data_IF_763006901394
#
_entry.id   IF_763006901394
#
_cell.length_a   1.000
_cell.length_b   1.000
_cell.length_c   1.000
_cell.angle_alpha   90.00
_cell.angle_beta   90.00
_cell.angle_gamma   90.00
#
_symmetry.space_group_name_H-M   'P 1'
#
loop_
_entity.id
_entity.type
_entity.pdbx_description
1 polymer ?
#
# COMPACT_ATOMS: atom_id res chain seq x y z
N UNK A 1 -21.67 25.95 62.63
CA UNK A 1 -20.49 26.00 61.80
C UNK A 1 -21.00 24.93 60.69
N UNK A 2 -21.46 25.40 59.24
CA UNK A 2 -22.15 24.84 58.31
C UNK A 2 -21.34 23.91 57.33
N UNK A 3 -21.24 22.69 57.34
CA UNK A 3 -19.94 22.24 55.95
C UNK A 3 -20.98 22.20 54.60
N UNK A 4 -20.57 23.32 53.76
CA UNK A 4 -20.67 22.53 52.40
C UNK A 4 -20.46 21.44 52.15
N UNK A 5 -21.36 20.62 51.26
CA UNK A 5 -20.51 19.41 50.84
C UNK A 5 -20.75 19.89 48.72
N UNK A 6 -19.34 20.30 48.43
CA UNK A 6 -19.59 20.21 46.98
C UNK A 6 -19.45 18.95 46.04
N UNK A 7 -20.49 18.35 45.67
CA UNK A 7 -20.54 17.64 44.53
C UNK A 7 -19.64 17.56 43.22
N UNK A 8 -18.70 17.50 43.09
CA UNK A 8 -17.70 17.48 41.92
C UNK A 8 -18.58 16.02 40.50
N UNK A 9 -19.57 16.57 40.04
CA UNK A 9 -19.59 15.77 39.06
C UNK A 9 -18.45 15.52 38.06
N UNK A 10 -18.25 14.50 37.61
CA UNK A 10 -17.08 13.74 36.94
C UNK A 10 -17.93 13.52 35.70
N UNK A 11 -18.05 14.55 34.90
CA UNK A 11 -18.53 14.22 33.27
C UNK A 11 -17.51 12.68 33.06
N UNK A 12 -17.61 11.92 32.74
CA UNK A 12 -16.97 10.46 31.59
C UNK A 12 -17.29 10.46 30.39
N UNK A 13 -16.94 11.69 29.58
CA UNK A 13 -16.53 11.30 28.48
C UNK A 13 -16.31 9.63 27.70
N UNK A 14 -17.10 9.35 27.62
CA UNK A 14 -17.34 7.90 26.74
C UNK A 14 -16.70 8.32 25.49
N UNK A 15 -15.27 8.34 25.08
CA UNK A 15 -14.87 7.96 23.89
C UNK A 15 -15.60 7.08 23.23
N UNK A 16 -16.51 6.86 22.33
CA UNK A 16 -17.25 5.95 21.24
C UNK A 16 -16.13 5.18 20.30
N UNK A 17 -15.78 4.17 20.49
CA UNK A 17 -14.85 3.65 20.08
C UNK A 17 -15.47 3.56 18.39
N UNK A 18 -14.97 4.30 17.69
CA UNK A 18 -15.90 4.23 16.20
C UNK A 18 -15.88 2.98 15.58
N UNK A 19 -16.89 2.71 15.76
CA UNK A 19 -17.32 0.77 14.94
C UNK A 19 -16.73 0.80 13.55
N UNK A 20 -16.07 0.24 13.05
CA UNK A 20 -15.30 0.05 11.36
C UNK A 20 -15.90 -1.37 10.88
N UNK A 21 -16.13 -1.27 9.65
CA UNK A 21 -15.90 -2.14 8.85
C UNK A 21 -15.03 -3.03 8.11
N UNK A 22 -14.97 -4.38 8.35
CA UNK A 22 -13.47 -4.92 7.78
C UNK A 22 -13.54 -5.69 7.29
N UNK A 23 -12.84 -5.83 6.32
CA UNK A 23 -13.06 -6.97 5.35
C UNK A 23 -11.30 -7.94 4.71
N UNK A 24 -11.58 -9.53 5.40
CA UNK A 24 -9.68 -9.54 4.82
C UNK A 24 -10.53 -10.28 3.23
N UNK A 25 -9.21 -9.64 2.33
CA UNK A 25 -8.98 -9.58 0.89
C UNK A 25 -8.16 -10.82 0.94
N UNK A 26 -7.10 -11.16 1.54
CA UNK A 26 -6.19 -11.74 1.64
C UNK A 26 -5.22 -11.72 2.98
N UNK A 27 -5.28 -13.59 3.04
CA UNK A 27 -4.35 -13.79 4.54
C UNK A 27 -4.09 -15.42 4.29
N UNK A 28 -2.53 -14.62 3.94
CA UNK A 28 -1.76 -16.48 3.53
C UNK A 28 -1.67 -17.66 4.64
N UNK A 29 -1.79 -17.18 5.50
CA UNK A 29 -1.89 -18.12 6.81
C UNK A 29 -3.06 -18.40 7.13
N UNK A 30 -4.51 -18.49 7.39
CA UNK A 30 -5.45 -18.75 7.05
C UNK A 30 -5.96 -19.19 5.44
N UNK A 31 -5.23 -18.91 4.60
CA UNK A 31 -5.83 -19.56 3.23
C UNK A 31 -7.00 -18.87 2.51
N UNK A 32 -7.06 -17.11 3.11
CA UNK A 32 -7.99 -16.43 2.10
C UNK A 32 -7.29 -15.70 1.74
N UNK A 33 -8.09 -15.85 0.09
CA UNK A 33 -8.05 -14.79 -1.28
C UNK A 33 -9.58 -14.87 -1.87
N UNK A 34 -9.35 -13.19 -1.39
CA UNK A 34 -10.94 -12.72 -2.48
C UNK A 34 -10.82 -13.08 -3.63
N UNK A 35 -10.06 -12.70 -4.53
CA UNK A 35 -10.06 -12.85 -6.00
C UNK A 35 -11.06 -10.99 -6.07
N UNK A 36 -11.65 -11.25 -6.75
CA UNK A 36 -12.18 -10.00 -7.37
C UNK A 36 -13.21 -9.77 -6.42
N UNK A 37 -13.29 -8.49 -5.60
CA UNK A 37 -13.92 -7.92 -4.64
C UNK A 37 -14.44 -6.16 -4.72
N UNK A 38 -15.59 -5.93 -4.19
CA UNK A 38 -15.96 -4.66 -4.27
C UNK A 38 -16.81 -4.21 -3.10
N UNK A 39 -16.81 -3.34 -3.27
CA UNK A 39 -17.89 -2.56 -1.85
C UNK A 39 -18.19 -0.96 -2.13
N UNK A 40 -18.68 -0.33 -2.12
CA UNK A 40 -19.36 0.97 -2.72
C UNK A 40 -20.01 1.65 -1.09
N UNK A 41 -20.08 3.23 -1.40
CA UNK A 41 -20.69 4.15 -0.09
C UNK A 41 -22.29 3.71 -0.22
N UNK A 42 -23.28 3.17 -1.20
CA UNK A 42 -24.48 2.77 -1.02
C UNK A 42 -24.88 1.63 -0.24
N UNK A 43 -24.19 0.66 -0.33
CA UNK A 43 -23.91 -0.68 0.35
C UNK A 43 -23.83 -0.36 1.64
N UNK A 44 -22.81 0.82 2.21
CA UNK A 44 -22.49 1.35 3.24
C UNK A 44 -23.48 2.25 3.87
N UNK A 45 -24.64 2.30 3.43
CA UNK A 45 -25.53 3.82 3.26
C UNK A 45 -24.56 5.01 3.78
N UNK A 46 -23.38 5.51 3.66
CA UNK A 46 -22.77 6.72 3.25
C UNK A 46 -23.51 7.42 2.19
N UNK A 47 -24.32 8.99 2.79
CA UNK A 47 -24.84 9.60 2.21
C UNK A 47 -23.82 11.24 1.41
N UNK A 48 -22.74 11.48 2.35
CA UNK A 48 -22.28 12.38 1.86
C UNK A 48 -21.04 12.58 0.56
N UNK A 49 -20.52 11.20 0.91
CA UNK A 49 -19.71 10.87 -0.25
C UNK A 49 -19.95 9.77 -0.78
N UNK A 50 -19.90 9.99 -2.63
CA UNK A 50 -20.06 8.54 -2.94
C UNK A 50 -18.10 8.34 -3.29
N UNK A 51 -18.02 7.10 -3.23
CA UNK A 51 -16.82 6.53 -3.31
C UNK A 51 -17.46 4.74 -3.55
N UNK A 52 -16.09 4.05 -4.17
CA UNK A 52 -15.93 2.10 -3.84
C UNK A 52 -14.67 2.12 -4.27
N UNK A 53 -14.70 0.98 -3.64
CA UNK A 53 -13.05 0.13 -3.36
C UNK A 53 -13.38 -0.83 -3.65
N UNK A 54 -12.11 -1.33 -5.00
CA UNK A 54 -12.97 -2.77 -5.55
C UNK A 54 -11.73 -3.21 -5.77
N UNK A 55 -11.37 -4.53 -5.77
CA UNK A 55 -9.67 -5.14 -6.07
C UNK A 55 -10.39 -6.20 -7.49
N UNK A 56 -9.35 -6.01 -7.64
CA UNK A 56 -9.34 -7.00 -9.20
C UNK A 56 -7.93 -7.63 -9.76
N UNK A 57 -8.63 -9.23 -10.14
CA UNK A 57 -7.36 -9.97 -10.13
C UNK A 57 -7.12 -10.09 -12.02
N UNK A 58 -5.79 -9.50 -12.18
CA UNK A 58 -5.56 -8.88 -13.51
C UNK A 58 -5.56 -10.27 -15.01
N UNK A 59 -5.77 -10.40 -15.70
CA UNK A 59 -5.86 -11.15 -16.59
C UNK A 59 -4.93 -10.76 -17.87
N UNK A 60 -4.17 -11.43 -18.38
CA UNK A 60 -3.55 -12.00 -19.86
C UNK A 60 -2.04 -11.41 -20.01
N UNK A 61 -1.31 -12.01 -20.45
CA UNK A 61 -0.02 -11.15 -20.39
C UNK A 61 1.12 -11.88 -18.95
N UNK A 62 2.00 -10.96 -18.60
CA UNK A 62 2.57 -10.78 -17.91
C UNK A 62 1.87 -10.41 -16.26
N UNK A 63 0.67 -10.10 -16.46
CA UNK A 63 -0.07 -9.30 -15.64
C UNK A 63 -1.15 -10.27 -14.91
N UNK A 64 -1.21 -11.60 -15.31
CA UNK A 64 -1.84 -12.72 -15.03
C UNK A 64 -1.53 -13.03 -13.61
N UNK A 65 -2.72 -12.91 -13.19
CA UNK A 65 -2.75 -13.22 -11.76
C UNK A 65 -2.41 -11.75 -10.76
N UNK A 66 -1.97 -11.01 -11.18
CA UNK A 66 -1.66 -9.76 -10.64
C UNK A 66 -2.89 -8.76 -9.80
N UNK A 67 -2.79 -8.84 -8.68
CA UNK A 67 -4.16 -7.71 -8.26
C UNK A 67 -4.16 -6.29 -8.25
N UNK A 68 -5.39 -5.22 -8.19
CA UNK A 68 -4.78 -4.13 -8.38
C UNK A 68 -6.33 -4.01 -7.12
N UNK A 69 -5.82 -2.96 -6.02
CA UNK A 69 -6.63 -2.26 -5.71
C UNK A 69 -7.42 -0.80 -5.63
N UNK A 70 -8.29 -0.70 -5.76
CA UNK A 70 -8.64 0.76 -6.31
C UNK A 70 -9.57 1.42 -5.51
N UNK A 71 -8.95 2.53 -4.38
CA UNK A 71 -10.43 3.45 -4.12
C UNK A 71 -10.65 4.67 -5.44
N UNK A 72 -12.10 4.66 -5.25
CA UNK A 72 -12.02 5.68 -6.03
C UNK A 72 -13.83 6.88 -5.73
N UNK A 73 -12.88 8.04 -5.07
CA UNK A 73 -14.33 8.80 -4.82
C UNK A 73 -14.33 10.12 -6.01
N UNK A 74 -15.72 10.25 -5.90
CA UNK A 74 -16.83 10.92 -6.74
C UNK A 74 -15.97 12.20 -7.31
N UNK A 75 -15.31 12.86 -6.22
CA UNK A 75 -15.64 14.24 -5.30
C UNK A 75 -14.08 14.57 -4.97
N UNK A 76 -13.46 13.38 -5.06
CA UNK A 76 -12.12 13.56 -4.32
C UNK A 76 -10.84 12.41 -5.71
N UNK A 77 -9.99 12.27 -4.92
CA UNK A 77 -8.75 11.08 -5.39
C UNK A 77 -9.65 9.60 -5.89
N UNK A 78 -8.75 8.65 -7.07
CA UNK A 78 -8.88 7.65 -7.05
C UNK A 78 -7.46 7.47 -6.57
N UNK A 79 -7.45 6.15 -6.08
CA UNK A 79 -5.74 5.62 -5.81
C UNK A 79 -5.98 4.01 -5.91
N UNK A 80 -4.84 3.73 -6.50
CA UNK A 80 -4.60 2.55 -7.22
C UNK A 80 -3.26 1.84 -6.63
N UNK A 81 -3.52 1.03 -5.79
CA UNK A 81 -2.40 0.11 -4.81
C UNK A 81 -2.40 -1.28 -6.23
N UNK A 82 -1.05 -1.87 -5.95
CA UNK A 82 -0.87 -3.03 -5.81
C UNK A 82 -0.55 -4.21 -5.26
N UNK A 83 -1.14 -4.78 -4.36
CA UNK A 83 -0.77 -5.67 -3.38
C UNK A 83 0.13 -7.09 -3.72
N UNK A 84 -0.09 -7.24 -5.22
CA UNK A 84 0.78 -8.28 -5.45
C UNK A 84 2.33 -8.01 -5.91
N UNK A 85 2.29 -6.58 -5.75
CA UNK A 85 3.76 -5.51 -5.59
C UNK A 85 3.95 -4.80 -4.81
N UNK A 86 4.04 -5.33 -3.80
CA UNK A 86 4.80 -4.57 -2.38
C UNK A 86 3.68 -3.69 -1.61
N UNK A 87 2.49 -3.79 -2.02
CA UNK A 87 1.71 -2.91 -1.56
C UNK A 87 1.66 -1.16 -2.06
N UNK A 88 2.55 -1.08 -3.47
CA UNK A 88 2.85 -0.30 -4.05
C UNK A 88 2.21 1.10 -4.43
N UNK A 89 1.95 2.04 -4.42
CA UNK A 89 0.93 3.10 -5.55
C UNK A 89 1.40 3.00 -6.73
N UNK A 90 0.36 2.35 -7.46
CA UNK A 90 0.54 2.52 -9.18
C UNK A 90 -0.01 3.11 -9.63
N UNK A 91 -0.65 4.31 -8.97
CA UNK A 91 -1.61 5.26 -9.73
C UNK A 91 -2.42 6.34 -8.73
N UNK A 92 -2.37 7.61 -9.20
CA UNK A 92 -2.86 8.35 -8.16
C UNK A 92 -3.18 9.52 -9.27
N UNK A 93 -5.02 9.44 -9.18
CA UNK A 93 -5.79 10.59 -10.52
C UNK A 93 -6.75 11.22 -9.25
N UNK A 94 -7.02 12.49 -9.57
CA UNK A 94 -7.66 13.26 -9.13
C UNK A 94 -7.40 15.04 -9.16
N UNK A 95 -8.90 16.01 -9.22
CA UNK A 95 -8.81 17.31 -9.24
C UNK A 95 -8.40 17.49 -10.92
N UNK A 96 -8.95 16.55 -12.18
CA UNK A 96 -7.94 16.91 -13.34
C UNK A 96 -6.60 16.46 -13.21
N UNK A 97 -6.01 16.26 -12.45
CA UNK A 97 -4.19 15.68 -13.12
C UNK A 97 -4.29 13.82 -12.29
N UNK A 98 -3.14 13.92 -12.87
CA UNK A 98 -2.71 12.09 -12.52
C UNK A 98 -1.16 12.50 -11.97
N UNK A 99 -0.72 12.04 -11.03
CA UNK A 99 0.18 11.98 -10.26
C UNK A 99 0.77 9.92 -10.85
N UNK A 100 2.24 10.07 -11.21
CA UNK A 100 2.66 9.02 -11.88
C UNK A 100 2.97 9.61 -12.95
N UNK A 101 3.45 8.43 -14.11
CA UNK A 101 4.51 8.87 -15.03
C UNK A 101 4.06 7.57 -16.42
N UNK A 102 4.65 7.83 -17.38
CA UNK A 102 4.34 6.63 -18.80
C UNK A 102 5.70 5.75 -18.75
N UNK A 103 5.62 4.78 -18.10
CA UNK A 103 6.30 3.93 -18.35
C UNK A 103 6.37 2.84 -19.20
N UNK A 104 7.06 2.59 -20.37
CA UNK A 104 7.30 1.79 -21.10
C UNK A 104 6.91 0.00 -21.22
N UNK A 105 6.78 -0.02 -19.95
CA UNK A 105 6.13 -1.77 -19.05
C UNK A 105 4.61 -1.20 -18.84
N UNK A 106 3.88 -1.43 -19.84
CA UNK A 106 2.73 -1.34 -19.51
C UNK A 106 1.84 -2.06 -18.91
N UNK A 107 1.78 -3.13 -18.48
CA UNK A 107 1.21 -4.71 -17.65
C UNK A 107 1.39 -4.34 -16.63
N UNK A 108 0.63 -4.41 -15.39
CA UNK A 108 1.13 -4.63 -13.75
C UNK A 108 1.67 -5.87 -13.69
N UNK A 109 3.11 -5.90 -13.98
CA UNK A 109 3.53 -7.34 -14.02
C UNK A 109 3.36 -8.01 -12.78
N UNK A 110 2.91 -9.67 -13.06
CA UNK A 110 2.77 -10.03 -11.64
C UNK A 110 4.73 -10.96 -11.79
N UNK A 111 5.58 -10.49 -10.14
CA UNK A 111 6.74 -10.92 -9.31
C UNK A 111 7.10 -12.60 -10.42
N UNK A 112 5.66 -13.62 -10.28
CA UNK A 112 6.30 -14.44 -10.88
C UNK A 112 6.95 -14.46 -12.24
N UNK A 113 6.34 -13.42 -12.98
CA UNK A 113 7.64 -13.56 -14.27
C UNK A 113 8.63 -12.15 -14.59
N UNK A 114 8.55 -12.00 -13.30
CA UNK A 114 10.55 -11.14 -12.90
C UNK A 114 11.32 -11.82 -12.63
N UNK A 115 12.70 -12.44 -13.06
CA UNK A 115 13.35 -12.89 -12.30
C UNK A 115 15.01 -12.08 -12.08
N UNK A 116 14.69 -11.19 -11.08
CA UNK A 116 15.62 -10.45 -10.28
C UNK A 116 16.64 -9.98 -10.60
N UNK A 117 17.73 -11.46 -11.11
CA UNK A 117 18.87 -11.60 -11.26
C UNK A 117 19.21 -11.39 -12.49
N UNK A 118 18.29 -11.46 -13.56
CA UNK A 118 18.05 -11.01 -15.29
C UNK A 118 19.21 -10.16 -15.18
N UNK A 119 19.59 -10.04 -16.40
CA UNK A 119 20.50 -8.44 -17.01
C UNK A 119 21.68 -8.08 -15.53
N UNK A 120 22.44 -9.17 -14.98
CA UNK A 120 23.20 -8.82 -13.82
C UNK A 120 22.58 -8.07 -12.96
N UNK A 121 21.25 -8.28 -12.25
CA UNK A 121 20.72 -8.08 -11.18
C UNK A 121 19.65 -7.04 -11.59
N UNK A 122 19.83 -6.33 -13.26
CA UNK A 122 18.42 -5.58 -13.15
C UNK A 122 17.28 -5.90 -13.56
N UNK A 123 17.06 -7.27 -13.15
CA UNK A 123 15.51 -7.20 -13.60
C UNK A 123 14.42 -7.11 -12.99
N UNK A 124 14.51 -6.15 -11.77
CA UNK A 124 13.25 -5.05 -10.87
C UNK A 124 12.98 -4.27 -12.07
N UNK A 125 14.16 -3.56 -13.04
CA UNK A 125 13.35 -2.86 -14.40
C UNK A 125 12.26 -3.65 -15.11
N UNK A 126 11.99 -4.87 -15.11
CA UNK A 126 11.53 -5.51 -16.61
C UNK A 126 9.48 -4.93 -15.80
N UNK A 127 9.18 -4.56 -14.67
CA UNK A 127 8.16 -4.90 -14.22
C UNK A 127 7.87 -3.78 -13.75
N UNK A 128 8.39 -2.42 -14.24
CA UNK A 128 8.41 -1.31 -12.98
C UNK A 128 7.76 -0.69 -13.64
N UNK A 129 6.90 0.24 -13.51
CA UNK A 129 5.45 1.23 -13.78
C UNK A 129 4.93 2.09 -13.04
N UNK A 130 5.29 1.98 -11.51
CA UNK A 130 4.08 2.58 -10.25
C UNK A 130 4.73 4.02 -10.35
N UNK A 131 3.92 4.64 -9.54
CA UNK A 131 3.94 6.04 -9.45
C UNK A 131 5.03 6.18 -7.95
N UNK A 132 4.49 5.12 -6.99
CA UNK A 132 5.45 5.22 -5.90
C UNK A 132 5.47 3.58 -5.51
N UNK A 133 7.54 2.85 -5.76
CA UNK A 133 7.26 1.59 -4.89
C UNK A 133 8.52 1.68 -4.36
N UNK A 134 8.50 0.86 -3.28
CA UNK A 134 9.44 0.66 -2.11
C UNK A 134 9.87 -0.12 -3.02
N UNK A 135 11.45 0.40 -2.43
CA UNK A 135 13.04 -0.39 -2.60
C UNK A 135 13.37 -0.94 -1.35
N UNK A 136 13.30 -2.26 -1.19
CA UNK A 136 14.26 -2.67 0.02
C UNK A 136 14.11 -3.76 0.10
N UNK A 137 13.88 -4.64 1.81
CA UNK A 137 14.44 -3.29 2.81
C UNK A 137 15.90 -4.62 3.13
N UNK A 138 16.32 -5.57 2.91
CA UNK A 138 17.62 -5.85 3.16
C UNK A 138 18.33 -5.16 2.07
N UNK A 139 18.38 -4.73 0.97
CA UNK A 139 18.83 -4.13 0.19
C UNK A 139 17.99 -3.01 -0.89
N UNK A 140 18.79 -1.21 -1.32
CA UNK A 140 18.00 -0.78 -1.89
C UNK A 140 18.92 -0.42 -3.31
N UNK A 141 20.84 -0.23 -3.33
CA UNK A 141 21.18 0.12 -4.09
C UNK A 141 21.07 -0.11 -5.66
N UNK A 142 22.26 -0.20 -6.27
CA UNK A 142 22.80 -1.20 -7.33
C UNK A 142 22.93 -2.71 -7.51
N UNK A 143 22.82 -3.12 -8.97
CA UNK A 143 23.53 -3.85 -8.52
C UNK A 143 24.57 -4.57 -7.66
N UNK A 144 24.84 -5.42 -6.54
CA UNK A 144 26.18 -6.00 -6.64
C UNK A 144 25.87 -6.85 -5.89
N UNK A 145 27.73 -7.77 -5.90
CA UNK A 145 27.63 -9.11 -5.72
C UNK A 145 28.88 -9.28 -4.30
N UNK A 146 28.51 -9.01 -3.48
CA UNK A 146 29.29 -9.42 -2.28
C UNK A 146 29.08 -11.11 -1.64
N UNK A 147 30.27 -11.45 -0.74
CA UNK A 147 29.81 -12.63 -0.06
C UNK A 147 29.38 -13.77 -1.26
N UNK A 148 29.52 -13.63 -2.25
CA UNK A 148 29.03 -14.68 -2.84
C UNK A 148 27.55 -14.48 -3.65
N UNK A 149 26.66 -13.91 -2.76
CA UNK A 149 25.51 -13.16 -3.20
C UNK A 149 25.41 -11.98 -4.24
N UNK A 150 24.35 -12.11 -4.81
CA UNK A 150 23.88 -11.24 -5.95
C UNK A 150 22.81 -10.45 -5.23
N UNK A 151 22.88 -9.39 -4.83
CA UNK A 151 21.65 -7.94 -4.52
C UNK A 151 21.72 -7.28 -5.84
N UNK A 152 20.07 -7.68 -5.98
CA UNK A 152 19.54 -7.40 -7.24
C UNK A 152 19.20 -5.85 -6.94
N UNK A 153 18.85 -4.83 -8.06
CA UNK A 153 18.91 -3.37 -8.01
C UNK A 153 17.15 -3.28 -7.32
N UNK A 154 17.30 -2.34 -5.95
CA UNK A 154 16.30 -1.88 -5.48
C UNK A 154 15.67 -2.95 -4.40
N UNK A 155 16.29 -4.21 -4.54
CA UNK A 155 15.96 -5.38 -3.65
C UNK A 155 14.67 -6.25 -3.61
N UNK A 156 13.83 -6.54 -3.36
CA UNK A 156 13.10 -7.37 -2.92
C UNK A 156 11.61 -6.55 -2.78
N UNK A 157 11.27 -5.62 -2.21
CA UNK A 157 10.28 -5.55 -1.52
C UNK A 157 9.19 -5.29 -2.40
N UNK A 158 9.49 -4.39 -3.24
CA UNK A 158 8.74 -3.74 -4.42
C UNK A 158 8.21 -5.16 -5.48
N UNK A 159 8.63 -6.33 -5.14
CA UNK A 159 8.12 -7.58 -5.90
C UNK A 159 7.45 -8.61 -5.30
N UNK A 160 7.28 -8.17 -3.93
CA UNK A 160 6.80 -9.36 -2.82
C UNK A 160 5.77 -9.08 -2.81
N UNK A 161 4.35 -10.09 -3.16
CA UNK A 161 3.02 -10.13 -2.83
C UNK A 161 2.57 -9.90 -1.20
N UNK A 162 1.83 -9.31 -1.38
CA UNK A 162 1.32 -8.83 0.12
C UNK A 162 1.05 -10.23 0.73
N UNK A 163 1.35 -10.74 1.89
CA UNK A 163 0.71 -11.47 2.75
C UNK A 163 -0.78 -11.38 3.07
N UNK A 164 -0.98 -10.36 4.09
CA UNK A 164 -2.28 -10.03 4.44
C UNK A 164 -2.63 -8.60 3.59
N UNK A 165 -3.77 -8.50 3.09
CA UNK A 165 -4.84 -7.41 2.63
C UNK A 165 -5.79 -7.27 3.43
N UNK A 166 -6.16 -6.19 4.13
CA UNK A 166 -7.35 -5.81 4.54
C UNK A 166 -8.21 -4.38 4.30
N UNK A 167 -9.20 -4.23 3.89
CA UNK A 167 -9.83 -3.04 3.85
C UNK A 167 -10.80 -3.00 5.06
N UNK A 168 -11.06 -1.34 5.57
CA UNK A 168 -11.03 -0.85 6.48
C UNK A 168 -12.13 0.14 6.30
N UNK A 169 -13.68 0.71 6.88
CA UNK A 169 -14.29 1.71 6.48
C UNK A 169 -14.79 2.25 7.63
N UNK A 170 -14.36 3.25 8.38
CA UNK A 170 -15.25 3.58 9.76
C UNK A 170 -16.85 3.86 9.26
N UNK A 171 -17.95 3.24 10.47
CA UNK A 171 -19.09 3.72 9.96
C UNK A 171 -19.54 5.02 10.28
N UNK A 172 -18.85 5.62 10.55
CA UNK A 172 -19.22 7.25 10.99
C UNK A 172 -18.19 8.24 10.40
N UNK A 173 -18.58 9.25 10.11
CA UNK A 173 -18.36 10.68 9.34
C UNK A 173 -16.92 10.34 10.12
N UNK A 174 -15.38 10.84 9.83
CA UNK A 174 -15.93 11.09 7.99
C UNK A 174 -15.53 9.82 7.01
N UNK A 175 -15.70 9.07 7.74
CA UNK A 175 -15.76 7.87 6.93
C UNK A 175 -14.37 7.31 6.42
N UNK A 176 -13.33 7.57 6.99
CA UNK A 176 -12.43 7.14 7.13
C UNK A 176 -12.12 5.72 6.36
N UNK A 177 -11.29 5.57 4.86
CA UNK A 177 -11.09 4.52 4.40
C UNK A 177 -9.47 4.22 4.80
N UNK A 178 -9.02 2.96 5.22
CA UNK A 178 -7.89 2.39 5.80
C UNK A 178 -7.36 1.24 5.04
N UNK A 179 -6.51 1.11 4.02
CA UNK A 179 -5.81 -0.24 3.25
C UNK A 179 -4.79 -0.31 4.22
N UNK A 180 -4.61 -2.11 4.76
CA UNK A 180 -3.27 -2.29 5.15
C UNK A 180 -3.04 -3.58 4.43
N UNK A 181 -1.86 -3.73 4.04
CA UNK A 181 -1.36 -4.73 3.11
C UNK A 181 0.41 -5.23 4.62
N UNK A 182 0.55 -6.48 4.70
CA UNK A 182 1.64 -6.96 5.31
C UNK A 182 2.66 -7.38 4.34
N UNK A 183 3.44 -7.06 3.82
CA UNK A 183 4.62 -7.54 2.94
C UNK A 183 5.75 -8.00 3.76
N UNK A 184 6.55 -9.43 3.57
CA UNK A 184 7.75 -10.44 4.15
C UNK A 184 8.45 -10.67 3.69
N UNK A 185 9.74 -9.73 3.82
CA UNK A 185 11.16 -10.61 3.46
C UNK A 185 11.88 -11.66 4.10
N UNK A 186 11.15 -12.35 4.20
CA UNK A 186 11.99 -13.60 4.96
C UNK A 186 12.76 -14.70 4.80
N UNK A 187 13.79 -14.70 5.06
CA UNK A 187 15.08 -15.89 4.32
C UNK A 187 15.52 -16.78 5.80
N UNK A 188 15.33 -18.18 5.39
CA UNK A 188 15.91 -19.51 6.56
C UNK A 188 17.32 -18.82 7.09
N UNK A 189 17.82 -18.62 8.00
CA UNK A 189 18.92 -18.34 8.37
C UNK A 189 19.69 -16.79 7.98
N UNK A 190 18.42 -15.76 7.70
CA UNK A 190 19.23 -14.87 6.40
C UNK A 190 17.53 -13.37 7.21
N UNK A 191 17.14 -12.68 6.27
CA UNK A 191 16.48 -11.54 6.76
C UNK A 191 15.65 -12.24 7.27
N UNK A 192 14.72 -11.67 8.54
CA UNK A 192 13.28 -11.56 8.58
C UNK A 192 12.48 -10.36 8.91
N UNK A 193 12.36 -9.39 7.82
CA UNK A 193 11.86 -8.27 7.73
C UNK A 193 10.77 -7.87 7.18
N UNK A 194 9.53 -7.41 7.93
CA UNK A 194 8.47 -6.96 7.70
C UNK A 194 7.87 -6.04 7.62
N UNK A 195 6.75 -5.13 6.75
CA UNK A 195 6.61 -4.19 6.73
C UNK A 195 4.98 -4.29 6.78
N UNK A 196 4.45 -3.90 7.86
CA UNK A 196 2.73 -3.31 7.57
C UNK A 196 2.62 -2.00 7.28
N UNK A 197 2.29 -2.24 6.09
CA UNK A 197 1.69 -0.96 5.03
C UNK A 197 0.48 -0.88 6.03
N UNK A 198 -0.15 0.77 5.91
CA UNK A 198 -1.47 1.45 5.84
C UNK A 198 -1.55 3.06 5.25
N UNK A 199 -2.42 2.43 4.45
CA UNK A 199 -3.36 3.69 3.34
C UNK A 199 -4.14 4.18 4.27
N UNK A 200 -4.25 5.43 5.10
CA UNK A 200 -5.68 6.72 5.10
C UNK A 200 -5.73 7.37 3.84
N UNK A 201 -7.44 7.52 3.85
CA UNK A 201 -8.06 8.19 2.71
C UNK A 201 -9.17 8.97 3.16
N UNK A 202 -9.68 9.77 3.45
CA UNK A 202 -11.41 10.34 3.85
C UNK A 202 -11.78 10.93 2.48
N UNK A 203 -12.98 9.96 2.49
CA UNK A 203 -13.57 9.92 1.15
C UNK A 203 -13.54 11.82 0.80
N UNK A 204 -13.77 12.39 -0.38
CA UNK A 204 -13.67 14.10 -0.86
C UNK A 204 -12.75 14.62 -0.85
N UNK A 205 -11.48 13.59 0.01
CA UNK A 205 -10.11 14.76 0.21
C UNK A 205 -9.66 14.68 -0.73
N UNK A 206 -8.20 15.51 -1.02
CA UNK A 206 -7.30 15.73 -1.96
C UNK A 206 -6.45 14.80 -1.17
N UNK A 207 -5.82 14.91 -0.48
CA UNK A 207 -5.07 14.15 0.07
C UNK A 207 -5.16 12.64 0.94
N UNK A 208 -3.99 11.90 1.04
CA UNK A 208 -4.15 10.71 1.41
C UNK A 208 -2.80 10.74 2.43
N UNK A 209 -2.73 10.07 3.61
CA UNK A 209 -1.42 9.34 3.99
C UNK A 209 -1.23 7.94 3.67
N UNK A 210 -0.01 7.91 3.96
CA UNK A 210 0.65 6.23 3.89
C UNK A 210 1.85 6.14 5.08
N UNK A 211 1.42 5.31 5.90
CA UNK A 211 2.38 4.84 6.82
C UNK A 211 2.93 3.76 6.88
N UNK A 212 4.33 3.43 7.00
CA UNK A 212 4.80 1.74 7.06
C UNK A 212 5.53 1.59 8.65
N UNK A 213 5.41 0.54 9.01
CA UNK A 213 6.12 -0.32 10.23
C UNK A 213 7.00 -1.10 9.54
N UNK A 214 7.96 -0.93 10.13
CA UNK A 214 9.22 -2.01 9.37
C UNK A 214 9.64 -2.44 11.01
N UNK A 215 9.31 -4.30 10.86
CA UNK A 215 9.82 -4.68 12.00
C UNK A 215 11.06 -5.61 11.85
N UNK A 216 11.82 -5.79 12.58
CA UNK A 216 12.78 -7.27 12.66
C UNK A 216 12.16 -8.43 12.96
N UNK A 217 12.02 -9.44 12.88
CA UNK A 217 11.34 -10.61 13.59
C UNK A 217 12.59 -11.77 13.79
N UNK A 218 13.64 -11.63 13.24
CA UNK A 218 14.95 -12.30 13.61
C UNK A 218 14.99 -12.15 14.86
N UNK A 219 15.89 -13.48 15.54
CA UNK A 219 16.72 -13.21 16.95
C UNK A 219 17.58 -12.15 17.00
N UNK A 220 18.39 -11.56 16.11
CA UNK A 220 19.28 -11.14 15.30
C UNK A 220 19.22 -9.70 15.01
N UNK A 221 19.96 -8.26 15.71
CA UNK A 221 19.74 -7.29 14.33
C UNK A 221 19.89 -7.26 12.85
N UNK A 222 19.22 -7.01 12.82
CA UNK A 222 19.82 -6.79 11.08
C UNK A 222 19.70 -5.56 10.63
N UNK A 223 20.37 -4.64 9.52
CA UNK A 223 20.37 -3.63 9.05
C UNK A 223 19.40 -3.99 7.87
N UNK A 224 19.04 -2.67 7.68
CA UNK A 224 17.88 -2.63 6.69
C UNK A 224 17.73 -0.60 5.84
N UNK A 225 17.31 -0.89 4.71
CA UNK A 225 17.27 0.22 3.96
C UNK A 225 15.88 0.23 3.13
N UNK A 226 15.86 1.31 2.75
CA UNK A 226 14.48 1.69 2.60
C UNK A 226 14.27 3.41 1.31
N UNK A 227 14.03 2.61 0.13
CA UNK A 227 13.59 4.20 -0.33
C UNK A 227 12.06 4.48 -1.16
N UNK A 228 11.26 5.01 -0.95
CA UNK A 228 9.98 5.10 -1.71
C UNK A 228 10.06 6.64 -3.07
N UNK A 229 10.32 4.85 -3.85
CA UNK A 229 10.53 6.15 -5.33
C UNK A 229 9.56 6.31 -5.82
N UNK A 230 9.35 7.54 -5.80
CA UNK A 230 8.48 8.41 -6.42
C UNK A 230 8.96 8.93 -7.74
N UNK A 231 7.81 8.41 -8.91
CA UNK A 231 7.95 8.98 -10.26
C UNK A 231 7.21 9.83 -10.73
N UNK A 232 7.27 11.03 -11.24
CA UNK A 232 6.41 12.02 -12.00
C UNK A 232 6.75 12.24 -13.19
N UNK A 233 5.91 12.19 -14.14
CA UNK A 233 6.22 12.87 -15.35
C UNK A 233 4.90 13.75 -15.88
N UNK A 234 4.87 13.89 -16.95
CA UNK A 234 3.50 14.71 -17.66
C UNK A 234 2.74 14.26 -17.22
N UNK A 235 0.89 15.20 -16.63
CA UNK A 235 1.44 16.88 -16.40
C UNK A 235 1.85 17.51 -15.88
N UNK A 236 2.28 16.81 -14.75
CA UNK A 236 2.41 17.19 -13.23
C UNK A 236 4.11 17.81 -13.23
N UNK A 237 4.93 16.89 -14.58
CA UNK A 237 6.27 17.18 -14.66
C UNK A 237 6.37 17.90 -16.03
N UNK A 238 6.41 19.53 -16.17
CA UNK A 238 6.72 19.43 -16.85
C UNK A 238 7.76 20.91 -17.33
N UNK A 239 7.75 21.92 -17.97
CA UNK A 239 8.52 22.80 -18.19
C UNK A 239 8.26 24.16 -17.25
N UNK A 240 9.38 24.22 -15.86
CA UNK A 240 9.18 25.19 -15.04
C UNK A 240 8.57 24.22 -13.42
N UNK A 241 8.54 23.38 -13.76
CA UNK A 241 7.94 22.27 -12.40
C UNK A 241 9.19 22.98 -11.37
N UNK A 242 8.13 22.68 -10.12
CA UNK A 242 9.57 23.13 -8.76
C UNK A 242 9.17 21.92 -7.82
N UNK A 243 10.42 21.42 -7.01
CA UNK A 243 10.15 20.43 -6.22
C UNK A 243 11.10 21.07 -4.87
#
# INVERSE_FOLDING_TARGET
MKKTLVLTTIALLVSGSAVAKTWVLTNAEEGIDKGNWQINSDQLKVKDHAFSIEQKVLHGGKQEGSKILTIHSKDGLTITLSPTRGMNLLRIEGFGSRMGWDSPVKEVVNPAFINLESRNGLGWLEGFNEMMVRCGYEWTGHPVTADGQIYTLHGKAGNTPASLVEVEVADSAPYEIRIRGLVKESTFKKADLQTLTELRYVPGSNSFSLHDVLTNHADYPHDYQIIYHSNFGTPILEEGARF
#
